data_IF_929734181967
#
_entry.id   IF_929734181967
#
_cell.length_a   1.000
_cell.length_b   1.000
_cell.length_c   1.000
_cell.angle_alpha   90.00
_cell.angle_beta   90.00
_cell.angle_gamma   90.00
#
_symmetry.space_group_name_H-M   'P 1'
#
loop_
_entity.id
_entity.type
_entity.pdbx_description
1 polymer ?
#
# COMPACT_ATOMS: atom_id res chain seq x y z
N UNK A 1 -31.82 45.21 24.18
CA UNK A 1 -32.20 44.33 23.30
C UNK A 1 -31.67 43.33 22.56
N UNK A 2 -31.32 42.28 23.23
CA UNK A 2 -31.12 40.99 23.43
C UNK A 2 -30.10 40.39 22.08
N UNK A 3 -29.20 39.64 21.73
CA UNK A 3 -28.91 38.37 23.21
C UNK A 3 -27.34 38.63 22.17
N UNK A 4 -26.84 37.66 23.72
CA UNK A 4 -25.18 37.09 24.36
C UNK A 4 -26.03 35.46 23.63
N UNK A 5 -25.32 35.04 22.90
CA UNK A 5 -25.14 33.70 22.70
C UNK A 5 -24.46 32.89 22.31
N UNK A 6 -23.67 31.97 23.17
CA UNK A 6 -22.45 31.85 23.75
C UNK A 6 -22.23 30.24 22.89
N UNK A 7 -21.25 29.69 22.62
CA UNK A 7 -20.52 28.37 22.23
C UNK A 7 -20.85 27.36 21.10
N UNK A 8 -20.08 26.36 20.44
CA UNK A 8 -19.43 25.51 20.09
C UNK A 8 -18.09 25.43 18.94
N UNK A 9 -17.36 24.93 18.96
CA UNK A 9 -16.17 23.88 19.61
C UNK A 9 -15.50 24.12 19.54
N UNK A 10 -14.04 23.47 20.36
CA UNK A 10 -12.73 23.72 20.39
C UNK A 10 -12.09 23.42 18.75
N UNK A 11 -11.20 24.36 18.24
CA UNK A 11 -10.47 23.40 16.81
C UNK A 11 -9.95 22.17 17.60
N UNK A 12 -9.77 21.15 16.80
CA UNK A 12 -8.81 19.98 17.13
C UNK A 12 -7.41 20.13 16.86
N UNK A 13 -6.81 20.11 17.41
CA UNK A 13 -5.05 20.18 17.45
C UNK A 13 -5.09 19.13 16.58
N UNK A 14 -4.08 19.78 15.50
CA UNK A 14 -3.30 18.16 14.86
C UNK A 14 -2.38 16.97 15.75
N UNK A 15 -2.91 16.25 15.95
CA UNK A 15 -2.28 15.10 16.54
C UNK A 15 -0.77 15.19 15.58
N UNK A 16 0.18 15.45 16.24
CA UNK A 16 1.79 14.87 16.17
C UNK A 16 1.50 13.59 16.92
N UNK A 17 1.50 12.48 16.55
CA UNK A 17 2.53 11.49 16.46
C UNK A 17 3.12 10.62 15.22
N UNK A 18 4.85 11.35 15.86
CA UNK A 18 5.63 10.42 16.37
C UNK A 18 5.25 9.30 15.93
N UNK A 19 6.15 8.72 15.03
CA UNK A 19 6.68 6.83 14.93
C UNK A 19 5.67 6.20 15.32
N UNK A 20 6.04 5.05 14.49
CA UNK A 20 5.85 4.08 14.59
C UNK A 20 6.52 3.04 13.38
N UNK A 21 7.70 2.92 12.90
CA UNK A 21 8.36 2.41 12.33
C UNK A 21 7.91 0.82 12.55
N UNK A 22 7.17 0.40 11.46
CA UNK A 22 6.48 -1.06 11.27
C UNK A 22 7.31 -2.07 10.75
N UNK A 23 8.39 -2.23 11.45
CA UNK A 23 9.71 -2.89 11.73
C UNK A 23 9.25 -5.10 11.60
N UNK A 24 9.04 -5.31 10.31
CA UNK A 24 9.15 -6.67 10.69
C UNK A 24 9.72 -7.65 9.26
N UNK A 25 10.99 -6.97 9.48
CA UNK A 25 12.00 -8.32 8.71
C UNK A 25 12.37 -9.37 9.26
N UNK A 26 11.38 -10.25 9.16
CA UNK A 26 11.61 -11.83 10.27
C UNK A 26 12.70 -12.57 8.43
N UNK A 27 14.10 -12.20 8.78
CA UNK A 27 14.76 -12.85 7.94
C UNK A 27 15.33 -14.29 8.66
N UNK A 28 14.77 -15.20 8.54
CA UNK A 28 14.48 -16.56 8.67
C UNK A 28 15.91 -16.93 7.22
N UNK A 29 16.96 -17.17 7.66
CA UNK A 29 18.07 -17.65 7.14
C UNK A 29 17.95 -19.35 7.31
N UNK A 30 17.41 -19.37 6.12
CA UNK A 30 17.38 -21.15 5.52
C UNK A 30 17.24 -21.26 3.89
N UNK A 31 18.82 -21.93 3.47
CA UNK A 31 18.92 -22.33 2.07
C UNK A 31 17.72 -23.38 1.84
N UNK A 32 16.40 -22.73 1.75
CA UNK A 32 15.69 -23.70 0.75
C UNK A 32 15.36 -23.36 -0.49
N UNK A 33 14.76 -23.78 -1.52
CA UNK A 33 14.81 -23.49 -2.91
C UNK A 33 13.66 -22.60 -3.01
N UNK A 34 13.51 -21.10 -3.15
CA UNK A 34 13.01 -20.16 -3.41
C UNK A 34 11.92 -20.49 -4.43
N UNK A 35 10.58 -20.92 -3.56
CA UNK A 35 9.46 -20.87 -5.10
C UNK A 35 9.17 -19.81 -5.21
N UNK A 36 8.74 -19.55 -6.84
CA UNK A 36 8.47 -18.37 -7.38
C UNK A 36 7.28 -17.43 -6.83
N UNK A 37 7.47 -16.46 -6.48
CA UNK A 37 6.57 -15.71 -5.93
C UNK A 37 5.11 -15.58 -6.71
N UNK A 38 3.92 -16.09 -6.38
CA UNK A 38 2.69 -15.47 -7.37
C UNK A 38 2.14 -14.51 -6.62
N UNK A 39 1.44 -13.24 -7.30
CA UNK A 39 1.07 -11.93 -7.01
C UNK A 39 -0.63 -12.39 -7.20
N UNK A 40 -1.55 -12.19 -6.82
CA UNK A 40 -2.67 -11.70 -7.34
C UNK A 40 -3.38 -10.56 -7.19
N UNK A 41 -3.59 -9.47 -8.13
CA UNK A 41 -4.44 -8.45 -8.06
C UNK A 41 -5.84 -8.48 -8.26
N UNK A 42 -6.87 -8.15 -6.57
CA UNK A 42 -8.50 -8.55 -7.18
C UNK A 42 -8.79 -6.90 -6.75
N UNK A 43 -10.09 -6.23 -7.32
CA UNK A 43 -10.19 -5.24 -6.75
C UNK A 43 -11.24 -5.00 -7.90
N UNK A 44 -12.12 -3.76 -7.59
CA UNK A 44 -13.48 -3.18 -8.39
C UNK A 44 -13.09 -2.99 -10.05
N UNK A 45 -13.90 -2.95 -10.80
CA UNK A 45 -13.81 -2.39 -12.24
C UNK A 45 -13.16 -0.77 -11.53
N UNK A 46 -12.30 -0.22 -12.56
CA UNK A 46 -11.62 1.05 -12.16
C UNK A 46 -10.65 0.87 -11.66
N UNK A 47 -10.34 -0.19 -10.42
CA UNK A 47 -9.67 0.30 -9.40
C UNK A 47 -8.12 0.04 -9.89
N UNK A 48 -7.97 0.29 -11.14
CA UNK A 48 -6.10 0.05 -11.58
C UNK A 48 -5.48 -1.18 -11.92
N UNK A 49 -6.04 -2.32 -11.43
CA UNK A 49 -5.93 -3.77 -11.30
C UNK A 49 -5.22 -4.03 -12.24
N UNK A 50 -5.18 -3.79 -13.50
CA UNK A 50 -4.24 -3.43 -15.52
C UNK A 50 -3.23 -3.02 -15.08
N UNK A 51 -3.39 -1.33 -14.43
CA UNK A 51 -2.55 -0.36 -14.87
C UNK A 51 -1.45 -1.15 -13.27
N UNK A 52 -1.74 -1.54 -12.01
CA UNK A 52 -0.47 -2.07 -11.31
C UNK A 52 -0.05 -3.21 -11.80
N UNK A 53 -0.29 -4.14 -12.57
CA UNK A 53 0.05 -5.02 -13.48
C UNK A 53 1.25 -4.64 -14.57
N UNK A 54 1.13 -3.63 -15.13
CA UNK A 54 1.78 -2.69 -15.91
C UNK A 54 3.08 -2.48 -15.50
N UNK A 55 2.79 -1.55 -14.29
CA UNK A 55 3.83 -1.20 -13.61
C UNK A 55 4.96 -2.05 -12.92
N UNK A 56 4.35 -3.11 -12.29
CA UNK A 56 5.15 -4.26 -12.03
C UNK A 56 5.67 -4.87 -13.39
N UNK A 57 5.47 -5.19 -14.07
CA UNK A 57 6.05 -5.77 -15.38
C UNK A 57 6.66 -5.20 -16.06
N UNK A 58 6.87 -3.88 -15.66
CA UNK A 58 7.81 -2.80 -16.62
C UNK A 58 9.22 -2.87 -16.11
N UNK A 59 8.98 -2.82 -14.11
CA UNK A 59 10.10 -2.76 -13.30
C UNK A 59 10.65 -4.00 -13.24
N UNK A 60 10.37 -5.23 -13.27
CA UNK A 60 10.69 -6.42 -13.40
C UNK A 60 11.18 -6.88 -14.66
N UNK A 61 10.92 -6.29 -16.16
CA UNK A 61 11.63 -6.14 -17.34
C UNK A 61 12.94 -5.28 -17.41
N UNK A 62 12.45 -4.62 -16.69
CA UNK A 62 14.23 -3.55 -16.30
C UNK A 62 15.37 -4.39 -15.72
N UNK A 63 14.85 -5.59 -14.83
CA UNK A 63 15.57 -5.95 -13.73
C UNK A 63 15.72 -6.95 -13.87
N UNK A 64 15.73 -7.62 -15.47
CA UNK A 64 16.00 -8.92 -16.70
C UNK A 64 15.17 -10.07 -15.50
N UNK A 65 14.16 -9.99 -15.40
CA UNK A 65 13.45 -11.07 -15.11
C UNK A 65 11.95 -10.77 -14.94
N UNK A 66 11.93 -11.22 -16.88
CA UNK A 66 10.26 -10.91 -16.46
C UNK A 66 9.42 -12.24 -16.13
N UNK A 67 8.34 -11.59 -16.05
CA UNK A 67 7.32 -11.97 -15.19
C UNK A 67 6.47 -12.81 -16.01
N UNK A 68 5.73 -14.22 -15.34
CA UNK A 68 4.43 -14.24 -15.84
C UNK A 68 3.49 -13.55 -15.88
N UNK A 69 2.73 -13.03 -16.70
CA UNK A 69 1.45 -12.92 -16.66
C UNK A 69 0.15 -13.06 -16.88
N UNK A 70 -1.19 -13.06 -16.64
CA UNK A 70 -2.03 -13.84 -16.51
C UNK A 70 -3.11 -12.56 -16.37
N UNK A 71 -3.73 -12.16 -17.50
CA UNK A 71 -4.94 -11.22 -17.41
C UNK A 71 -6.25 -11.52 -17.37
N UNK A 72 -6.88 -11.72 -15.93
CA UNK A 72 -8.30 -12.44 -16.13
C UNK A 72 -9.31 -11.80 -16.03
#
# INVERSE_FOLDING_TARGET
METESVETPPHPPPPTTTTTASSSASASSGTEPKLPVCILVLGMAGAGKTTFLQRINAYLHSEKNPPYVVNL
#
